data_IF_153981006379
#
_entry.id   IF_153981006379
#
_cell.length_a   1.000
_cell.length_b   1.000
_cell.length_c   1.000
_cell.angle_alpha   90.00
_cell.angle_beta   90.00
_cell.angle_gamma   90.00
#
_symmetry.space_group_name_H-M   'P 1'
#
loop_
_entity.id
_entity.type
_entity.pdbx_description
1 polymer ?
#
# COMPACT_ATOMS: atom_id res chain seq x y z
N UNK A 1 33.27 1.37 25.35
CA UNK A 1 33.08 2.98 24.63
C UNK A 1 31.73 1.99 23.27
N UNK A 2 30.75 2.31 23.84
CA UNK A 2 29.64 2.12 22.39
C UNK A 2 29.77 3.11 21.50
N UNK A 3 30.08 2.96 20.40
CA UNK A 3 29.94 3.94 19.27
C UNK A 3 28.55 3.45 18.46
N UNK A 4 28.10 4.52 18.45
CA UNK A 4 26.73 4.28 17.84
C UNK A 4 26.89 3.94 16.34
N UNK A 5 25.35 2.86 16.65
CA UNK A 5 24.96 2.07 15.05
C UNK A 5 24.21 2.99 13.92
N UNK A 6 24.36 4.44 14.26
CA UNK A 6 23.59 4.97 12.81
C UNK A 6 24.62 5.57 12.52
N UNK A 7 24.70 4.88 10.96
CA UNK A 7 25.55 5.95 10.02
C UNK A 7 24.92 6.83 9.38
N UNK A 8 25.25 8.32 9.42
CA UNK A 8 24.63 9.26 8.52
C UNK A 8 23.70 9.10 7.08
N UNK A 9 24.98 7.79 6.44
CA UNK A 9 24.09 7.49 5.11
C UNK A 9 22.70 6.81 5.00
N UNK A 10 22.19 6.46 6.05
CA UNK A 10 21.37 5.21 6.00
C UNK A 10 20.13 6.33 6.22
N UNK A 11 20.09 7.83 7.00
CA UNK A 11 19.51 9.06 6.43
C UNK A 11 18.97 10.22 5.27
N UNK A 12 19.87 9.05 4.67
CA UNK A 12 19.93 9.98 3.24
C UNK A 12 18.63 8.70 2.34
N UNK A 13 18.38 7.52 2.57
CA UNK A 13 17.57 6.98 2.17
C UNK A 13 16.13 7.04 2.27
N UNK A 14 15.45 7.97 3.56
CA UNK A 14 14.48 7.83 3.71
C UNK A 14 13.36 9.00 2.96
N UNK A 15 12.40 8.91 2.37
CA UNK A 15 11.92 10.05 1.92
C UNK A 15 11.95 11.73 2.93
N UNK A 16 12.31 12.31 2.20
CA UNK A 16 12.73 14.12 3.64
C UNK A 16 11.59 13.47 4.58
N UNK A 17 12.12 14.07 6.24
CA UNK A 17 11.25 14.11 6.95
C UNK A 17 9.84 14.88 7.24
N UNK A 18 10.13 15.80 5.99
CA UNK A 18 9.23 16.52 5.56
C UNK A 18 8.35 16.03 4.77
N UNK A 19 8.47 15.09 3.79
CA UNK A 19 7.01 14.44 3.03
C UNK A 19 6.45 13.29 3.81
N UNK A 20 7.27 12.56 4.90
CA UNK A 20 6.56 11.93 5.74
C UNK A 20 5.87 12.69 7.06
N UNK A 21 6.07 13.64 7.71
CA UNK A 21 5.31 14.67 8.24
C UNK A 21 3.85 15.68 7.05
N UNK A 22 4.26 15.60 6.50
CA UNK A 22 3.42 16.23 5.19
C UNK A 22 1.85 15.06 4.92
N UNK A 23 2.34 14.14 5.23
CA UNK A 23 1.73 13.24 4.81
C UNK A 23 0.83 12.16 6.21
N UNK A 24 1.33 12.66 7.57
CA UNK A 24 0.27 12.19 8.21
C UNK A 24 -0.28 13.75 9.09
N UNK A 25 0.05 15.22 8.19
CA UNK A 25 -0.72 16.49 9.28
C UNK A 25 -1.66 16.18 8.16
N UNK A 26 -1.98 15.29 7.38
CA UNK A 26 -3.31 15.49 6.50
C UNK A 26 -4.11 14.85 7.30
N UNK A 27 -4.42 13.29 7.69
CA UNK A 27 -5.17 12.94 8.52
C UNK A 27 -5.69 13.16 9.85
N UNK A 28 -4.29 14.07 10.33
CA UNK A 28 -4.22 14.00 11.75
C UNK A 28 -5.43 15.32 11.66
N UNK A 29 -5.10 16.10 10.40
CA UNK A 29 -5.74 17.58 10.36
C UNK A 29 -7.41 17.09 10.48
N UNK A 30 -7.91 16.03 9.45
CA UNK A 30 -8.90 15.45 9.24
C UNK A 30 -9.58 14.74 10.17
N UNK A 31 -8.86 13.97 11.13
CA UNK A 31 -9.42 13.46 12.28
C UNK A 31 -9.99 14.44 13.82
N UNK A 32 -8.85 15.48 13.36
CA UNK A 32 -9.33 16.53 14.58
C UNK A 32 -10.72 17.22 14.41
N UNK A 33 -10.73 17.73 12.80
CA UNK A 33 -12.12 18.20 12.34
C UNK A 33 -13.15 16.99 12.82
N UNK A 34 -13.29 15.71 12.46
CA UNK A 34 -14.36 14.78 12.73
C UNK A 34 -14.71 15.05 14.18
N UNK A 35 -13.66 14.55 15.49
CA UNK A 35 -13.92 15.03 16.50
C UNK A 35 -14.28 16.30 17.07
N UNK A 36 -13.93 17.17 16.29
CA UNK A 36 -14.80 18.67 16.64
C UNK A 36 -15.81 18.48 16.43
N UNK A 37 -16.28 18.04 14.85
CA UNK A 37 -17.94 17.93 14.88
C UNK A 37 -18.07 16.99 15.57
N UNK A 38 -17.97 15.96 15.94
CA UNK A 38 -18.95 14.78 17.12
C UNK A 38 -18.91 15.77 18.53
N UNK A 39 -18.10 16.48 18.66
CA UNK A 39 -17.95 17.61 20.19
C UNK A 39 -19.02 18.40 20.47
N UNK A 40 -19.51 19.26 19.22
CA UNK A 40 -20.17 19.94 19.22
C UNK A 40 -21.66 19.74 19.50
N UNK A 41 -22.08 18.45 19.05
CA UNK A 41 -23.56 17.79 19.87
C UNK A 41 -24.40 17.90 18.81
N UNK A 42 -24.02 18.45 17.51
CA UNK A 42 -24.53 19.06 16.60
C UNK A 42 -25.45 18.06 15.64
N UNK A 43 -24.80 17.20 15.79
CA UNK A 43 -24.83 15.93 14.34
C UNK A 43 -26.05 15.03 14.59
N UNK A 44 -26.48 14.52 14.09
CA UNK A 44 -27.61 13.12 14.29
C UNK A 44 -26.85 12.02 14.82
N UNK A 45 -27.48 10.95 15.48
CA UNK A 45 -26.87 9.77 16.07
C UNK A 45 -26.62 8.99 14.36
N UNK A 46 -26.58 8.89 13.50
CA UNK A 46 -26.33 7.87 12.32
C UNK A 46 -24.78 8.97 11.65
N UNK A 47 -24.88 10.31 12.00
CA UNK A 47 -23.53 11.07 11.47
C UNK A 47 -22.38 10.58 12.65
N UNK A 48 -22.86 11.05 14.04
CA UNK A 48 -22.10 10.63 14.96
C UNK A 48 -21.48 9.54 14.81
N UNK A 49 -22.29 8.64 14.38
CA UNK A 49 -21.60 6.85 14.39
C UNK A 49 -20.52 7.15 12.93
N UNK A 50 -21.01 7.49 11.75
CA UNK A 50 -20.28 7.45 10.51
C UNK A 50 -18.64 8.46 11.01
N UNK A 51 -19.17 9.47 11.46
CA UNK A 51 -17.66 10.06 12.00
C UNK A 51 -16.65 9.74 12.81
N UNK A 52 -16.72 8.82 13.53
CA UNK A 52 -17.02 7.75 14.93
C UNK A 52 -16.19 6.92 14.29
N UNK A 53 -16.59 6.19 12.72
CA UNK A 53 -16.25 5.19 11.99
C UNK A 53 -15.11 5.55 11.12
N UNK A 54 -15.37 6.55 10.64
CA UNK A 54 -13.74 7.86 10.13
C UNK A 54 -13.32 7.92 10.63
N UNK A 55 -12.99 8.43 12.14
CA UNK A 55 -11.98 8.74 12.92
C UNK A 55 -11.10 7.63 13.11
N UNK A 56 -11.74 6.31 13.50
CA UNK A 56 -10.83 4.98 13.69
C UNK A 56 -10.30 5.00 12.50
N UNK A 57 -10.76 4.80 11.77
CA UNK A 57 -10.36 4.36 9.99
C UNK A 57 -8.81 5.12 9.55
N UNK A 58 -9.15 6.62 10.02
CA UNK A 58 -8.09 7.91 9.58
C UNK A 58 -6.69 6.86 10.81
N UNK A 59 -6.88 7.01 11.96
CA UNK A 59 -6.14 6.16 12.86
C UNK A 59 -5.33 5.13 12.40
N UNK A 60 -5.95 3.98 12.10
CA UNK A 60 -5.56 2.89 11.84
C UNK A 60 -4.65 3.31 10.40
N UNK A 61 -5.27 3.95 9.82
CA UNK A 61 -3.97 4.58 8.23
C UNK A 61 -2.86 5.13 8.44
N UNK A 62 -3.14 5.77 9.49
CA UNK A 62 -1.85 6.88 10.00
C UNK A 62 -1.39 5.86 10.92
N UNK A 63 -1.76 4.75 11.74
CA UNK A 63 -0.77 4.05 12.68
C UNK A 63 0.21 3.16 11.82
N UNK A 64 -0.60 2.71 10.34
CA UNK A 64 0.13 1.60 9.49
C UNK A 64 0.81 2.36 8.87
N UNK A 65 1.29 3.53 8.27
CA UNK A 65 1.93 4.76 7.52
C UNK A 65 3.01 4.72 8.34
N UNK A 66 2.89 5.37 9.88
CA UNK A 66 4.29 4.92 10.86
C UNK A 66 4.97 3.60 11.42
N UNK A 67 4.23 2.85 11.16
CA UNK A 67 4.96 1.35 10.74
C UNK A 67 5.85 1.27 10.37
N UNK A 68 4.90 1.38 8.67
CA UNK A 68 5.87 1.42 7.46
C UNK A 68 7.19 1.73 7.37
N UNK A 69 6.81 3.58 7.84
CA UNK A 69 8.07 3.93 7.99
C UNK A 69 8.92 3.91 8.82
N UNK A 70 8.54 3.49 10.09
CA UNK A 70 9.39 2.60 11.07
C UNK A 70 10.56 1.17 10.65
N UNK A 71 9.83 0.33 9.50
CA UNK A 71 10.04 -0.69 8.91
C UNK A 71 11.18 -0.44 7.67
N UNK A 72 10.79 0.49 7.12
CA UNK A 72 11.34 1.13 5.92
C UNK A 72 12.75 1.75 6.66
N UNK A 73 13.03 2.25 7.79
CA UNK A 73 14.08 2.53 8.69
C UNK A 73 15.05 1.23 8.99
N UNK A 74 14.42 0.35 9.20
CA UNK A 74 14.91 -0.99 10.13
C UNK A 74 14.53 -2.12 8.85
N UNK A 75 14.69 -2.48 7.43
CA UNK A 75 15.11 -3.16 6.72
C UNK A 75 16.11 -4.01 6.86
N UNK A 76 16.06 -5.15 7.90
CA UNK A 76 17.17 -5.87 8.09
C UNK A 76 16.89 -7.58 7.82
N UNK A 77 17.26 -8.35 6.88
CA UNK A 77 17.28 -9.67 6.64
C UNK A 77 16.55 -10.80 7.88
N UNK A 78 17.30 -10.10 8.75
CA UNK A 78 17.20 -11.01 10.38
C UNK A 78 15.73 -10.69 10.86
N UNK A 79 15.31 -9.44 10.57
CA UNK A 79 13.83 -8.99 11.11
C UNK A 79 12.48 -8.99 10.50
N UNK A 80 12.90 -9.67 8.61
CA UNK A 80 12.14 -9.61 8.14
C UNK A 80 12.68 -10.70 7.05
N UNK A 81 12.51 -12.43 7.45
CA UNK A 81 13.04 -13.16 6.78
C UNK A 81 11.80 -13.64 5.61
N UNK A 82 12.16 -14.28 4.84
CA UNK A 82 11.42 -14.87 3.51
C UNK A 82 11.06 -16.43 3.76
N UNK A 83 10.01 -16.26 3.65
CA UNK A 83 9.62 -17.74 3.90
C UNK A 83 8.14 -18.24 2.89
N UNK A 84 7.97 -19.50 2.51
CA UNK A 84 6.86 -19.53 1.58
C UNK A 84 5.67 -19.10 1.98
N UNK A 85 5.09 -18.32 1.15
CA UNK A 85 4.25 -17.31 1.92
C UNK A 85 2.88 -17.40 0.65
N UNK A 86 1.62 -17.83 1.10
CA UNK A 86 0.37 -17.85 0.67
C UNK A 86 -0.28 -16.79 -0.06
N UNK A 87 -0.36 -16.36 -1.56
CA UNK A 87 -0.66 -14.99 -2.26
C UNK A 87 -1.97 -14.86 -1.46
N UNK A 88 -2.92 -15.79 -1.60
CA UNK A 88 -4.11 -15.81 -1.15
C UNK A 88 -4.92 -15.49 -0.02
N UNK A 89 -3.83 -16.12 1.36
CA UNK A 89 -3.74 -15.77 2.47
C UNK A 89 -3.41 -14.21 3.28
N UNK A 90 -2.73 -13.87 2.13
CA UNK A 90 -2.43 -11.98 2.20
C UNK A 90 -3.50 -11.33 1.56
N UNK A 91 -3.82 -11.77 0.38
CA UNK A 91 -5.25 -11.15 0.28
C UNK A 91 -6.47 -11.33 1.29
N UNK A 92 -6.68 -12.51 1.74
CA UNK A 92 -7.68 -12.71 2.90
C UNK A 92 -7.59 -12.07 4.31
N UNK A 93 -5.98 -11.68 4.68
CA UNK A 93 -5.65 -10.88 5.27
C UNK A 93 -6.35 -9.31 5.74
N UNK A 94 -5.66 -8.88 4.26
CA UNK A 94 -5.88 -7.45 3.91
C UNK A 94 -7.41 -7.36 3.43
N UNK A 95 -8.38 -8.04 3.06
CA UNK A 95 -9.69 -8.12 2.85
C UNK A 95 -10.60 -7.91 4.09
N UNK A 96 -9.88 -8.39 5.20
CA UNK A 96 -10.90 -8.18 6.52
C UNK A 96 -10.33 -6.83 6.94
N UNK A 97 -9.42 -6.02 7.16
CA UNK A 97 -8.77 -4.90 7.67
C UNK A 97 -9.51 -3.94 6.27
N UNK A 98 -9.38 -3.95 5.14
CA UNK A 98 -9.81 -2.82 3.69
C UNK A 98 -11.24 -2.78 3.44
N UNK A 99 -11.68 -3.97 3.41
CA UNK A 99 -13.42 -4.11 2.76
C UNK A 99 -14.48 -3.10 3.53
N UNK A 100 -14.41 -2.40 5.18
CA UNK A 100 -15.17 -1.65 5.77
C UNK A 100 -14.78 0.00 5.00
N UNK A 101 -13.39 0.33 4.95
CA UNK A 101 -12.53 1.28 4.31
C UNK A 101 -13.28 1.45 3.02
N UNK A 102 -13.10 0.20 1.84
CA UNK A 102 -13.55 0.54 0.91
C UNK A 102 -15.43 0.92 0.66
N UNK A 103 -15.66 0.46 1.42
CA UNK A 103 -17.10 0.86 1.43
C UNK A 103 -17.68 2.50 1.99
N UNK A 104 -16.58 2.88 2.89
CA UNK A 104 -17.06 4.17 3.04
C UNK A 104 -16.36 4.82 2.20
N UNK A 105 -15.97 4.80 1.36
CA UNK A 105 -15.36 4.95 -0.04
C UNK A 105 -16.47 4.75 -1.34
N UNK A 106 -17.51 4.38 -1.19
CA UNK A 106 -18.77 4.04 -1.90
C UNK A 106 -17.72 3.18 -3.10
N UNK A 107 -16.74 2.31 -2.48
CA UNK A 107 -15.93 1.63 -3.93
C UNK A 107 -16.10 -0.36 -3.10
N UNK A 108 -16.14 -0.33 -4.26
CA UNK A 108 -16.13 -2.30 -3.78
C UNK A 108 -14.80 -2.73 -4.64
N UNK A 109 -14.25 -3.65 -3.65
CA UNK A 109 -12.70 -4.40 -3.80
C UNK A 109 -13.44 -6.05 -4.25
N UNK A 110 -13.49 -6.33 -6.15
CA UNK A 110 -13.15 -7.47 -6.02
C UNK A 110 -11.93 -8.41 -5.99
N UNK A 111 -11.90 -9.08 -4.83
CA UNK A 111 -10.87 -9.79 -4.40
C UNK A 111 -10.63 -11.10 -5.54
N UNK A 112 -9.43 -12.03 -5.11
CA UNK A 112 -8.92 -13.45 -6.29
C UNK A 112 -10.02 -14.46 -5.69
N UNK A 113 -10.28 -14.71 -6.62
CA UNK A 113 -11.28 -16.31 -5.85
C UNK A 113 -10.22 -17.02 -5.67
N UNK A 114 -11.23 -17.57 -4.71
CA UNK A 114 -10.34 -19.08 -3.98
C UNK A 114 -9.68 -20.53 -4.81
N UNK A 115 -8.31 -20.34 -5.15
CA UNK A 115 -7.94 -21.37 -5.80
C UNK A 115 -6.70 -21.48 -6.18
N UNK A 116 -6.19 -22.71 -6.10
CA UNK A 116 -4.83 -23.08 -6.12
C UNK A 116 -3.68 -22.18 -6.53
N UNK A 117 -3.03 -21.90 -5.88
CA UNK A 117 -1.65 -20.81 -6.22
C UNK A 117 0.03 -21.35 -5.61
N UNK A 118 0.45 -21.31 -6.51
CA UNK A 118 1.70 -21.00 -5.77
C UNK A 118 2.25 -20.65 -4.74
N UNK A 119 3.39 -21.06 -3.89
CA UNK A 119 3.97 -19.99 -3.28
C UNK A 119 4.90 -19.70 -3.21
N UNK A 120 4.72 -18.11 -2.72
CA UNK A 120 6.04 -16.99 -3.08
C UNK A 120 7.22 -17.07 -1.76
N UNK A 121 8.41 -16.55 -2.41
CA UNK A 121 9.38 -16.15 -1.68
C UNK A 121 8.81 -14.79 -0.88
N UNK A 122 8.41 -14.95 0.17
CA UNK A 122 7.92 -13.46 0.65
C UNK A 122 7.88 -13.51 2.10
N UNK A 123 8.05 -12.55 2.66
CA UNK A 123 7.64 -11.84 4.00
C UNK A 123 5.93 -11.75 4.18
N UNK A 124 5.11 -12.12 4.56
CA UNK A 124 3.70 -11.80 4.62
C UNK A 124 3.20 -10.81 4.98
N UNK A 125 4.05 -9.75 5.80
CA UNK A 125 3.92 -8.64 6.80
C UNK A 125 4.32 -7.36 5.53
N UNK A 126 5.13 -7.49 5.03
CA UNK A 126 6.23 -7.00 3.97
C UNK A 126 5.43 -6.78 2.74
N UNK A 127 4.38 -7.94 2.21
CA UNK A 127 3.63 -7.96 1.16
C UNK A 127 2.49 -7.70 1.04
N UNK A 128 2.03 -8.20 2.66
CA UNK A 128 0.65 -7.39 2.94
C UNK A 128 0.76 -5.52 2.90
N UNK A 129 1.81 -4.84 3.45
CA UNK A 129 1.54 -3.59 3.42
C UNK A 129 2.11 -2.83 1.71
N UNK A 130 2.73 -4.17 0.96
CA UNK A 130 3.09 -3.09 -0.69
C UNK A 130 1.22 -3.40 -1.41
N UNK A 131 0.70 -4.49 -0.84
CA UNK A 131 -0.64 -4.33 -1.47
C UNK A 131 -1.40 -3.89 -0.82
N UNK A 132 -1.24 -3.06 0.54
CA UNK A 132 -2.42 -2.28 0.81
C UNK A 132 -2.14 -0.37 0.67
N UNK A 133 -0.44 -0.20 0.05
CA UNK A 133 -0.17 1.07 -0.59
C UNK A 133 -0.86 0.95 -1.51
N UNK A 134 -0.65 -0.24 -2.74
CA UNK A 134 -1.34 -0.28 -4.12
C UNK A 134 -3.24 -0.10 -3.85
N UNK A 135 -3.83 -0.81 -3.00
CA UNK A 135 -5.18 -0.04 -2.73
C UNK A 135 -5.11 0.56 -2.42
N UNK A 136 -4.58 1.54 -1.16
CA UNK A 136 -4.65 2.92 -0.67
C UNK A 136 -4.87 4.12 -1.82
N UNK A 137 -3.99 3.83 -2.62
CA UNK A 137 -3.65 4.24 -3.94
C UNK A 137 -5.11 4.41 -4.99
N UNK A 138 -5.75 3.21 -4.85
CA UNK A 138 -6.71 2.45 -6.09
C UNK A 138 -7.81 3.37 -5.17
N UNK A 139 -7.90 3.04 -4.19
CA UNK A 139 -8.98 3.56 -3.30
C UNK A 139 -9.29 5.17 -3.32
N UNK A 140 -7.60 6.04 -3.33
CA UNK A 140 -8.19 7.42 -3.56
C UNK A 140 -8.21 8.07 -4.98
N UNK A 141 -8.16 7.29 -6.03
CA UNK A 141 -7.63 7.41 -7.27
C UNK A 141 -8.94 6.95 -8.36
N UNK A 142 -9.70 5.74 -7.92
CA UNK A 142 -10.49 5.46 -8.48
C UNK A 142 -11.82 6.03 -8.98
N UNK A 143 -12.62 6.38 -10.14
CA UNK A 143 -13.99 6.79 -9.92
C UNK A 143 -15.22 5.80 -9.13
N UNK A 144 -16.08 6.87 -8.40
CA UNK A 144 -17.12 6.08 -8.27
C UNK A 144 -17.56 5.13 -8.84
N UNK A 145 -18.06 4.53 -8.05
CA UNK A 145 -19.20 3.22 -8.38
C UNK A 145 -18.42 1.84 -9.39
N UNK A 146 -16.75 2.30 -9.07
CA UNK A 146 -16.02 1.44 -10.35
C UNK A 146 -15.21 0.57 -9.39
N UNK A 147 -15.18 -0.57 -9.60
CA UNK A 147 -14.24 -1.79 -8.39
C UNK A 147 -13.00 -1.89 -8.58
N UNK A 148 -12.14 -1.56 -7.55
CA UNK A 148 -10.67 -2.39 -7.62
C UNK A 148 -10.84 -3.49 -7.43
N UNK A 149 -9.73 -3.85 -8.36
CA UNK A 149 -9.54 -5.42 -8.70
C UNK A 149 -8.42 -6.03 -8.36
N UNK A 150 -8.32 -6.73 -7.50
CA UNK A 150 -6.95 -7.54 -6.85
C UNK A 150 -7.05 -8.90 -7.62
N UNK A 151 -5.81 -8.97 -8.41
CA UNK A 151 -5.31 -10.74 -8.97
C UNK A 151 -4.41 -10.99 -8.36
N UNK A 152 -4.23 -12.36 -8.80
CA UNK A 152 -3.07 -13.10 -8.84
C UNK A 152 -2.30 -14.09 -10.34
N UNK A 153 -1.68 -13.72 -10.67
CA UNK A 153 -1.17 -14.34 -12.16
C UNK A 153 -0.10 -14.87 -12.14
N UNK A 154 -0.16 -16.70 -12.21
CA UNK A 154 0.96 -17.00 -12.58
C UNK A 154 1.60 -17.08 -13.38
N UNK A 155 2.72 -16.82 -13.43
CA UNK A 155 3.92 -16.86 -14.35
C UNK A 155 4.55 -18.00 -14.07
N UNK A 156 5.72 -18.54 -15.25
CA UNK A 156 6.62 -18.97 -15.26
C UNK A 156 7.57 -18.49 -14.01
N UNK A 157 8.50 -19.16 -13.53
CA UNK A 157 9.15 -18.82 -11.83
C UNK A 157 8.42 -17.52 -11.22
N UNK A 158 7.12 -16.95 -11.21
CA UNK A 158 7.19 -16.27 -10.66
C UNK A 158 5.94 -15.81 -10.59
N UNK A 159 5.20 -15.45 -9.40
CA UNK A 159 3.73 -15.05 -9.23
C UNK A 159 3.53 -13.47 -9.04
N UNK A 160 2.67 -12.82 -10.41
CA UNK A 160 2.31 -11.11 -9.99
C UNK A 160 1.26 -11.49 -9.57
N UNK A 161 0.96 -10.37 -8.69
CA UNK A 161 -0.03 -9.80 -7.68
C UNK A 161 -0.12 -8.37 -8.49
N UNK A 162 -1.81 -7.91 -8.71
CA UNK A 162 -1.91 -6.66 -9.48
C UNK A 162 -3.12 -5.99 -8.55
N UNK A 163 -3.27 -4.83 -8.47
CA UNK A 163 -4.06 -3.91 -8.03
C UNK A 163 -4.56 -3.19 -9.06
N UNK A 164 -5.57 -3.07 -9.77
CA UNK A 164 -6.13 -2.40 -10.76
C UNK A 164 -7.40 -1.48 -9.96
N UNK A 165 -6.97 -0.15 -10.57
CA UNK A 165 -7.79 1.32 -10.23
C UNK A 165 -8.15 1.48 -11.76
N UNK A 166 -9.48 2.24 -11.89
CA UNK A 166 -10.45 2.79 -12.78
C UNK A 166 -10.37 4.56 -12.19
N UNK A 167 -9.46 5.09 -12.30
CA UNK A 167 -9.21 6.45 -12.31
C UNK A 167 -8.61 6.81 -13.57
N UNK A 168 -8.76 8.35 -13.79
CA UNK A 168 -8.17 8.74 -14.55
C UNK A 168 -6.84 8.54 -15.32
N UNK A 169 -7.19 8.79 -16.48
CA UNK A 169 -5.60 8.18 -17.67
C UNK A 169 -4.89 8.92 -17.17
N UNK A 170 -3.32 8.42 -16.69
CA UNK A 170 -2.33 8.97 -16.75
C UNK A 170 -1.56 9.43 -18.16
N UNK A 171 -1.14 10.57 -18.48
CA UNK A 171 -0.32 10.78 -19.62
C UNK A 171 1.05 9.54 -19.82
N UNK A 172 1.09 9.67 -21.18
CA UNK A 172 2.88 8.88 -21.49
C UNK A 172 3.74 9.65 -20.65
N UNK A 173 3.89 10.98 -20.75
CA UNK A 173 5.16 11.88 -20.16
C UNK A 173 5.03 11.62 -18.24
N UNK A 174 3.50 11.38 -17.78
CA UNK A 174 3.80 10.75 -16.43
C UNK A 174 3.96 9.05 -16.37
N UNK A 175 3.39 8.29 -16.96
CA UNK A 175 3.78 6.95 -16.83
C UNK A 175 5.41 7.13 -17.34
N UNK A 176 5.78 7.61 -18.24
CA UNK A 176 7.51 6.76 -18.09
C UNK A 176 8.33 7.81 -17.15
N UNK A 177 7.87 8.78 -16.52
CA UNK A 177 8.47 9.74 -15.15
C UNK A 177 7.89 8.58 -13.77
N UNK A 178 7.09 8.00 -13.88
CA UNK A 178 6.85 6.85 -12.49
C UNK A 178 7.25 6.21 -13.02
N UNK A 179 7.56 5.59 -14.30
CA UNK A 179 8.61 4.13 -14.03
C UNK A 179 10.50 4.72 -13.93
N UNK A 180 10.61 5.40 -14.41
CA UNK A 180 12.00 5.99 -14.01
C UNK A 180 12.37 6.19 -12.81
N UNK A 181 11.27 6.82 -11.85
CA UNK A 181 10.79 7.14 -10.50
C UNK A 181 11.32 5.82 -9.93
N UNK A 182 10.24 4.86 -10.16
CA UNK A 182 9.99 3.55 -9.74
C UNK A 182 12.07 2.95 -9.35
N UNK A 183 12.16 2.82 -10.60
CA UNK A 183 13.83 2.10 -10.90
C UNK A 183 14.81 3.20 -10.05
N UNK A 184 14.76 4.27 -9.77
CA UNK A 184 15.71 5.68 -9.53
C UNK A 184 15.76 5.17 -7.71
N UNK A 185 14.24 4.61 -7.29
CA UNK A 185 14.07 4.73 -5.57
C UNK A 185 14.37 5.90 -5.35
N UNK A 186 13.59 7.05 -5.85
CA UNK A 186 13.06 8.20 -5.59
C UNK A 186 11.79 8.82 -5.49
N UNK A 187 11.75 10.02 -4.02
CA UNK A 187 10.03 9.78 -3.89
C UNK A 187 9.41 10.11 -5.12
N UNK A 188 8.70 9.05 -5.04
CA UNK A 188 7.42 8.92 -5.95
C UNK A 188 6.64 9.92 -6.58
N UNK A 189 6.28 10.79 -6.92
CA UNK A 189 5.24 11.53 -6.91
C UNK A 189 4.22 10.88 -8.12
N UNK A 190 3.35 9.82 -7.83
CA UNK A 190 2.68 9.61 -8.52
C UNK A 190 1.47 10.02 -9.47
N UNK A 191 0.71 11.31 -8.73
CA UNK A 191 -0.18 12.33 -9.21
C UNK A 191 0.00 13.29 -8.60
N UNK A 192 0.03 14.95 -9.07
CA UNK A 192 0.20 16.02 -8.49
C UNK A 192 -0.22 16.19 -6.92
N UNK A 193 -1.37 15.65 -6.61
CA UNK A 193 -1.64 15.56 -5.17
C UNK A 193 -1.37 14.48 -4.21
N UNK A 194 -0.09 13.66 -4.84
CA UNK A 194 -0.01 12.35 -4.39
C UNK A 194 1.57 12.91 -3.30
N UNK A 195 2.01 12.28 -2.23
CA UNK A 195 3.52 12.50 -1.59
C UNK A 195 4.55 11.72 -2.66
N UNK A 196 3.84 10.61 -2.98
CA UNK A 196 4.23 9.05 -3.38
C UNK A 196 4.79 8.88 -2.38
N UNK A 197 4.59 8.80 -1.52
CA UNK A 197 5.29 8.09 -0.04
C UNK A 197 5.00 6.11 -0.05
N UNK A 198 3.74 6.42 -0.44
CA UNK A 198 2.83 4.73 -0.34
C UNK A 198 4.12 3.95 -1.87
N UNK A 199 3.87 4.49 -2.59
CA UNK A 199 4.65 3.73 -3.39
C UNK A 199 6.25 3.73 -3.06
N UNK A 200 6.87 4.47 -2.97
CA UNK A 200 8.12 4.29 -1.73
C UNK A 200 8.41 3.22 -1.07
N UNK A 201 7.45 3.52 -0.29
CA UNK A 201 7.33 1.86 0.91
C UNK A 201 7.45 1.01 0.31
N UNK A 202 6.31 0.42 -0.70
CA UNK A 202 6.08 -0.66 -1.22
C UNK A 202 7.14 -1.09 -2.21
N UNK A 203 8.46 -0.10 -3.23
CA UNK A 203 9.56 -0.22 -3.78
C UNK A 203 10.52 -0.77 -2.86
N UNK A 204 10.71 -0.07 -1.37
CA UNK A 204 11.87 -0.75 -0.51
C UNK A 204 11.10 -2.16 0.07
N UNK A 205 9.95 -2.20 0.52
CA UNK A 205 9.45 -3.79 0.84
C UNK A 205 9.75 -5.09 -0.63
N UNK A 206 9.47 -4.87 -0.96
CA UNK A 206 9.51 -5.06 -2.79
C UNK A 206 10.83 -5.72 -2.93
N UNK A 207 11.54 -4.32 -3.16
CA UNK A 207 13.23 -4.73 -2.84
C UNK A 207 14.03 -5.82 -2.04
N UNK A 208 13.66 -5.35 -0.95
CA UNK A 208 13.86 -6.37 0.89
C UNK A 208 13.51 -7.52 0.57
N UNK A 209 12.61 -7.94 -0.43
CA UNK A 209 12.08 -9.41 -0.62
C UNK A 209 12.61 -9.99 -2.41
N UNK A 210 13.26 -9.17 -2.73
CA UNK A 210 14.16 -9.39 -3.70
C UNK A 210 13.16 -9.53 -4.85
N UNK A 211 11.79 -8.55 -4.62
CA UNK A 211 10.82 -8.83 -5.81
C UNK A 211 10.57 -7.60 -6.68
N UNK A 212 10.09 -7.43 -7.46
CA UNK A 212 10.16 -6.30 -8.88
C UNK A 212 8.83 -5.78 -8.49
N UNK A 213 8.47 -4.41 -8.31
CA UNK A 213 7.27 -3.82 -8.44
C UNK A 213 7.23 -2.98 -10.02
N UNK A 214 6.21 -2.75 -10.41
CA UNK A 214 5.56 -1.93 -11.43
C UNK A 214 4.29 -1.46 -11.68
N UNK A 215 3.46 -0.60 -12.91
CA UNK A 215 2.67 -0.31 -13.43
C UNK A 215 2.38 -0.40 -14.56
N UNK A 216 1.14 -0.91 -15.32
CA UNK A 216 0.73 -0.96 -16.31
C UNK A 216 -0.18 0.02 -16.48
N UNK A 217 -0.11 1.27 -17.51
CA UNK A 217 -1.11 1.74 -18.16
C UNK A 217 -2.14 1.42 -18.22
N UNK A 218 -3.96 1.97 -18.75
CA UNK A 218 -4.89 1.49 -19.48
C UNK A 218 -5.11 3.26 -19.42
N UNK A 219 -6.28 2.79 -21.13
CA UNK A 219 -7.23 4.31 -21.11
C UNK A 219 -8.05 4.84 -19.81
N UNK A 220 -8.52 3.85 -18.90
CA UNK A 220 -9.26 4.63 -17.96
C UNK A 220 -8.52 3.98 -16.09
N UNK A 221 -7.57 3.99 -16.32
CA UNK A 221 -6.94 3.87 -15.15
C UNK A 221 -5.34 3.41 -14.75
N UNK A 222 -5.16 2.81 -13.83
CA UNK A 222 -3.54 1.96 -13.69
C UNK A 222 -3.91 0.79 -12.98
N UNK A 223 -2.74 -0.20 -13.16
CA UNK A 223 -2.86 -1.66 -12.35
C UNK A 223 -1.18 -1.17 -12.09
N UNK A 224 -0.85 -1.13 -10.35
CA UNK A 224 0.20 -1.20 -9.86
C UNK A 224 0.00 -3.22 -9.84
N UNK A 225 1.55 -3.56 -9.80
CA UNK A 225 2.16 -5.31 -9.58
C UNK A 225 2.89 -5.23 -8.79
N UNK A 226 3.22 -6.43 -8.26
CA UNK A 226 4.57 -7.27 -7.74
C UNK A 226 4.78 -8.42 -8.45
N UNK A 227 6.12 -8.64 -8.75
CA UNK A 227 6.06 -9.83 -9.42
C UNK A 227 7.30 -10.49 -8.02
N UNK A 228 7.08 -11.77 -7.94
CA UNK A 228 7.38 -12.53 -6.51
C UNK A 228 7.81 -14.14 -7.24
N UNK A 229 9.24 -14.07 -6.86
CA UNK A 229 9.59 -15.44 -6.88
C UNK A 229 9.23 -16.84 -6.25
N UNK A 230 8.25 -17.61 -7.09
CA UNK A 230 8.08 -18.72 -6.15
C UNK A 230 9.11 -19.71 -5.73
N UNK A 231 8.26 -19.80 -4.25
CA UNK A 231 9.19 -20.53 -3.53
C UNK A 231 9.27 -21.80 -3.99
N UNK A 232 10.07 -22.80 -3.66
CA UNK A 232 10.56 -24.07 -3.98
C UNK A 232 9.61 -25.14 -3.45
N UNK A 233 9.02 -24.60 -2.52
CA UNK A 233 8.78 -25.91 -1.46
C UNK A 233 6.43 -25.73 -2.26
N UNK A 234 6.30 -27.14 -2.51
CA UNK A 234 5.26 -27.09 -3.24
C UNK A 234 3.73 -26.50 -2.00
N UNK A 235 3.11 -26.33 -2.54
CA UNK A 235 1.44 -25.86 -1.57
C UNK A 235 1.00 -26.90 -1.50
N UNK A 236 0.94 -27.45 -0.28
CA UNK A 236 0.33 -29.04 0.48
C UNK A 236 -1.11 -28.20 1.01
N UNK A 237 -2.27 -27.23 0.36
CA UNK A 237 -3.47 -26.95 0.51
C UNK A 237 -4.54 -26.82 -0.71
#
# INVERSE_FOLDING_TARGET
MSRGIWNEHDFAKLPSLSVAAHELKSPITLMRQLALAIQSGELSPDEERQFSDRLVMMSDRSLRLVNDLSHVGNLQPALFPLEPTNPLAVCRSLHTGISPMAKMYGRDIIWPKNRRVDLVSANSRLLGSVLGNFIDNALKYSQENMPIRVKIIQKDGATRMVVRDHGPQISLKEYRRLVDEMEQLKSIKTRPDSSGLGVYIASQFARAMGAEIGLIRHRDGVSFYIDLVKSGQLSWL
#
